data_IF_192148938476
#
_entry.id   IF_192148938476
#
_cell.length_a   1.000
_cell.length_b   1.000
_cell.length_c   1.000
_cell.angle_alpha   90.00
_cell.angle_beta   90.00
_cell.angle_gamma   90.00
#
_symmetry.space_group_name_H-M   'P 1'
#
loop_
_entity.id
_entity.type
_entity.pdbx_description
1 polymer ?
#
# COMPACT_ATOMS: atom_id res chain seq x y z
N UNK A 1 2.96 -9.40 -10.88
CA UNK A 1 2.33 -8.66 -9.81
C UNK A 1 1.85 -7.54 -10.48
N UNK A 2 2.15 -6.68 -10.79
CA UNK A 2 2.12 -5.17 -11.42
C UNK A 2 0.71 -5.15 -12.59
N UNK A 3 0.58 -6.47 -13.17
CA UNK A 3 -0.14 -5.99 -14.14
C UNK A 3 -1.85 -6.99 -13.35
N UNK A 4 -1.76 -7.42 -12.39
CA UNK A 4 -2.83 -7.82 -11.58
C UNK A 4 -3.72 -6.59 -10.82
N UNK A 5 -2.52 -5.80 -9.99
CA UNK A 5 -2.73 -4.07 -9.72
C UNK A 5 -3.96 -3.61 -10.71
N UNK A 6 -2.88 -3.96 -11.62
CA UNK A 6 -3.41 -2.75 -12.98
C UNK A 6 -5.26 -3.38 -13.30
N UNK A 7 -5.23 -4.48 -13.49
CA UNK A 7 -6.79 -4.74 -13.75
C UNK A 7 -7.60 -5.40 -13.04
N UNK A 8 -7.11 -4.83 -11.21
CA UNK A 8 -8.00 -5.46 -10.27
C UNK A 8 -9.15 -3.71 -10.25
N UNK A 9 -10.28 -3.74 -10.30
CA UNK A 9 -10.99 -2.69 -9.68
C UNK A 9 -10.85 -2.38 -8.47
N UNK A 10 -10.88 -2.88 -7.19
CA UNK A 10 -10.73 -3.18 -6.48
C UNK A 10 -9.31 -2.11 -5.62
N UNK A 11 -8.42 -1.98 -6.15
CA UNK A 11 -7.45 -1.53 -6.21
C UNK A 11 -7.71 0.15 -6.24
N UNK A 12 -8.60 0.46 -6.59
CA UNK A 12 -9.09 1.75 -7.13
C UNK A 12 -9.78 2.27 -6.37
N UNK A 13 -11.29 1.74 -6.12
CA UNK A 13 -12.18 2.14 -4.93
C UNK A 13 -12.05 1.68 -4.05
N UNK A 14 -11.14 1.02 -3.46
CA UNK A 14 -11.11 0.07 -2.03
C UNK A 14 -10.43 1.32 -1.04
N UNK A 15 -10.55 1.87 -0.31
CA UNK A 15 -9.80 2.64 0.31
C UNK A 15 -8.42 2.05 1.17
N UNK A 16 -7.51 2.15 1.38
CA UNK A 16 -6.40 1.25 1.51
C UNK A 16 -6.71 1.07 3.45
N UNK A 17 -6.31 0.05 4.11
CA UNK A 17 -6.46 -0.63 4.85
C UNK A 17 -5.49 -0.10 6.59
N UNK A 18 -4.44 0.43 5.96
CA UNK A 18 -3.78 1.32 6.70
C UNK A 18 -3.66 2.56 6.48
N UNK A 19 -4.73 3.19 6.90
CA UNK A 19 -4.59 4.67 6.66
C UNK A 19 -3.54 5.48 7.02
N UNK A 20 -2.97 4.94 8.37
CA UNK A 20 -1.58 6.10 8.79
C UNK A 20 -0.63 5.91 7.71
N UNK A 21 -0.02 4.43 7.40
CA UNK A 21 1.38 4.69 6.73
C UNK A 21 0.82 5.18 5.23
N UNK A 22 -0.72 5.44 4.82
CA UNK A 22 -0.82 5.78 3.13
C UNK A 22 -0.83 7.17 3.37
N UNK A 23 -1.46 7.71 4.37
CA UNK A 23 -0.96 9.30 4.89
C UNK A 23 0.32 9.64 4.65
N UNK A 24 1.20 9.08 5.55
CA UNK A 24 2.74 8.88 5.93
C UNK A 24 3.16 9.02 4.84
N UNK A 25 2.72 8.06 3.20
CA UNK A 25 3.85 7.40 2.07
C UNK A 25 3.33 8.71 1.39
N UNK A 26 1.50 9.40 1.46
CA UNK A 26 1.31 10.75 0.71
C UNK A 26 1.63 11.81 0.81
N UNK A 27 2.31 12.45 1.67
CA UNK A 27 2.79 13.36 2.31
C UNK A 27 4.44 13.26 1.64
N UNK A 28 4.85 12.12 1.46
CA UNK A 28 6.33 12.07 0.45
C UNK A 28 6.40 11.55 -1.34
N UNK A 29 5.06 11.27 -1.45
CA UNK A 29 4.24 11.59 -3.14
C UNK A 29 4.01 12.31 -3.62
N UNK A 30 4.81 12.66 -4.60
CA UNK A 30 3.98 13.52 -5.09
C UNK A 30 3.13 13.01 -6.80
N UNK A 31 2.08 13.48 -7.22
CA UNK A 31 1.67 12.86 -8.53
C UNK A 31 1.98 13.93 -9.97
N UNK A 32 2.31 15.14 -9.26
CA UNK A 32 3.29 16.38 -10.30
C UNK A 32 4.20 15.76 -11.13
N UNK A 33 4.08 16.07 -12.18
CA UNK A 33 5.24 15.61 -13.42
C UNK A 33 4.93 14.17 -13.65
N UNK A 34 3.84 13.27 -13.60
CA UNK A 34 3.58 11.80 -13.56
C UNK A 34 2.63 11.97 -14.88
N UNK A 35 2.35 12.84 -15.31
CA UNK A 35 1.27 12.87 -16.44
C UNK A 35 1.55 11.88 -18.11
N UNK A 36 2.84 12.31 -18.07
CA UNK A 36 3.23 10.97 -19.52
C UNK A 36 3.46 9.84 -19.02
N UNK A 37 4.06 9.22 -17.62
CA UNK A 37 4.15 7.97 -17.50
C UNK A 37 2.12 7.56 -16.83
N UNK A 38 1.43 8.23 -16.35
CA UNK A 38 0.18 8.20 -16.31
C UNK A 38 -0.84 7.76 -17.92
N UNK A 39 -0.43 9.13 -19.05
CA UNK A 39 -0.76 8.57 -20.10
C UNK A 39 0.08 7.39 -20.97
N UNK A 40 0.99 6.84 -21.02
CA UNK A 40 1.53 5.49 -20.55
C UNK A 40 1.20 4.35 -20.02
N UNK A 41 0.70 4.42 -19.12
CA UNK A 41 0.26 3.24 -18.23
C UNK A 41 -1.36 2.92 -19.04
N UNK A 42 -1.77 3.87 -19.27
CA UNK A 42 -3.21 3.80 -20.07
C UNK A 42 -3.58 3.21 -21.57
N UNK A 43 -2.05 4.17 -22.18
CA UNK A 43 -2.17 2.91 -23.63
C UNK A 43 -1.20 1.67 -23.11
N UNK A 44 -0.75 1.46 -22.75
CA UNK A 44 -0.29 -0.10 -22.63
C UNK A 44 -1.11 -0.72 -21.72
N UNK A 45 -2.00 -0.63 -21.14
CA UNK A 45 -3.04 -1.44 -20.86
C UNK A 45 -4.62 -1.11 -20.74
N UNK A 46 -5.05 -1.74 -21.69
CA UNK A 46 -6.68 -1.46 -22.00
C UNK A 46 -7.69 -1.57 -21.17
N UNK A 47 -7.17 -3.08 -20.21
CA UNK A 47 -7.63 -3.08 -19.00
C UNK A 47 -7.57 -2.18 -18.16
N UNK A 48 -6.43 -1.33 -17.46
CA UNK A 48 -6.62 -0.88 -16.97
C UNK A 48 -7.22 0.64 -17.15
N UNK A 49 -7.08 1.24 -18.59
CA UNK A 49 -7.43 2.03 -19.14
C UNK A 49 -9.41 2.25 -19.06
N UNK A 50 -9.61 0.76 -19.21
CA UNK A 50 -11.19 0.47 -19.79
C UNK A 50 -11.91 1.00 -17.89
N UNK A 51 -11.02 0.15 -16.89
CA UNK A 51 -11.30 0.46 -15.07
C UNK A 51 -11.15 1.94 -15.03
N UNK A 52 -10.36 3.08 -15.55
CA UNK A 52 -9.93 4.07 -15.41
C UNK A 52 -11.51 4.80 -15.46
N UNK A 53 -11.62 4.85 -17.31
CA UNK A 53 -12.82 5.52 -17.40
C UNK A 53 -14.55 5.04 -17.37
N UNK A 54 -14.30 3.85 -16.71
CA UNK A 54 -15.54 3.62 -15.66
C UNK A 54 -15.63 4.01 -14.32
N UNK A 55 -14.28 4.04 -13.66
CA UNK A 55 -14.21 4.46 -12.54
C UNK A 55 -14.10 5.69 -12.05
N UNK A 56 -13.46 6.83 -12.92
CA UNK A 56 -13.18 8.47 -12.68
C UNK A 56 -14.48 8.56 -13.76
N UNK A 57 -15.24 9.88 -13.80
CA UNK A 57 -14.98 10.64 -12.26
C UNK A 57 -16.10 9.67 -11.01
N UNK A 58 -16.85 8.54 -11.37
CA UNK A 58 -18.31 8.23 -10.99
C UNK A 58 -17.77 7.74 -9.60
N UNK A 59 -17.00 6.88 -8.76
CA UNK A 59 -16.87 6.16 -7.95
C UNK A 59 -15.42 7.02 -6.95
N UNK A 60 -14.79 7.40 -8.11
CA UNK A 60 -13.35 7.95 -7.06
C UNK A 60 -12.85 9.05 -8.16
N UNK A 61 -12.54 9.80 -7.92
CA UNK A 61 -11.76 11.19 -8.11
C UNK A 61 -10.19 10.83 -8.99
N UNK A 62 -9.50 11.31 -9.71
CA UNK A 62 -8.74 11.25 -10.98
C UNK A 62 -7.44 11.37 -9.39
N UNK A 63 -7.25 12.16 -8.88
CA UNK A 63 -6.23 12.34 -7.99
C UNK A 63 -6.52 10.89 -7.46
N UNK A 64 -7.31 10.80 -6.40
CA UNK A 64 -7.57 9.19 -5.65
C UNK A 64 -7.39 8.25 -6.57
N UNK A 65 -7.36 8.03 -7.83
CA UNK A 65 -7.31 6.65 -8.29
C UNK A 65 -5.69 6.63 -8.36
N UNK A 66 -5.25 7.34 -8.83
CA UNK A 66 -3.57 7.59 -9.42
C UNK A 66 -2.98 7.13 -7.73
N UNK A 67 -3.01 8.37 -6.45
CA UNK A 67 -2.41 8.00 -5.08
C UNK A 67 -2.66 6.58 -5.18
N UNK A 68 -4.13 5.71 -5.04
CA UNK A 68 -4.36 4.33 -4.19
C UNK A 68 -3.39 3.69 -5.49
N UNK A 69 -3.46 3.68 -6.70
CA UNK A 69 -2.50 2.85 -7.81
C UNK A 69 -0.95 3.13 -7.17
N UNK A 70 -0.52 3.70 -7.78
CA UNK A 70 1.00 4.11 -6.35
C UNK A 70 1.31 3.80 -5.28
N UNK A 71 0.44 3.89 -4.20
CA UNK A 71 0.11 3.05 -2.96
C UNK A 71 0.81 1.85 -2.93
N UNK A 72 -0.33 0.84 -4.13
CA UNK A 72 -0.64 -0.22 -3.70
C UNK A 72 0.79 -0.52 -4.83
N UNK A 73 1.53 -0.37 -5.56
CA UNK A 73 2.66 -0.71 -6.67
C UNK A 73 3.99 -0.49 -5.43
N UNK A 74 4.28 1.27 -4.62
CA UNK A 74 5.10 1.16 -3.74
C UNK A 74 5.28 -0.04 -2.56
N UNK A 75 3.57 -0.43 -2.21
CA UNK A 75 3.93 -1.82 -1.11
C UNK A 75 4.07 -2.45 -1.92
N UNK A 76 3.87 -2.95 -3.09
CA UNK A 76 4.47 -4.09 -3.96
C UNK A 76 6.14 -4.40 -3.90
N UNK A 77 6.09 -3.23 -4.18
CA UNK A 77 7.93 -2.93 -4.30
C UNK A 77 8.57 -3.50 -2.95
N UNK A 78 8.04 -2.68 -1.85
CA UNK A 78 8.63 -2.92 -0.51
C UNK A 78 8.68 -4.54 -0.04
N UNK A 79 7.56 -4.72 -0.39
CA UNK A 79 7.94 -6.47 -0.23
C UNK A 79 8.50 -7.19 -1.29
N UNK A 80 8.88 -6.78 -2.28
CA UNK A 80 9.69 -7.17 -2.82
C UNK A 80 11.45 -7.36 -2.76
N UNK A 81 11.32 -6.15 -2.02
CA UNK A 81 13.01 -5.54 -1.64
C UNK A 81 13.31 -6.23 -0.15
N UNK A 82 12.09 -6.25 0.44
CA UNK A 82 12.00 -7.62 1.72
C UNK A 82 12.61 -8.63 1.52
N UNK A 83 11.90 -9.57 0.72
CA UNK A 83 12.06 -10.36 0.43
C UNK A 83 13.39 -10.87 -0.52
N UNK A 84 13.88 -9.87 -1.12
CA UNK A 84 15.50 -9.43 -1.94
C UNK A 84 16.50 -9.34 -0.94
N UNK A 85 15.95 -8.76 -0.07
CA UNK A 85 16.86 -9.05 0.98
C UNK A 85 17.19 -10.22 1.94
N UNK A 86 16.27 -10.70 2.31
CA UNK A 86 16.23 -12.31 2.94
C UNK A 86 16.58 -13.05 2.55
N UNK A 87 16.20 -13.17 1.37
CA UNK A 87 16.62 -13.87 0.03
C UNK A 87 18.61 -14.14 0.34
N UNK A 88 18.90 -13.09 -0.05
CA UNK A 88 20.37 -12.62 0.16
C UNK A 88 21.35 -13.09 1.60
N UNK A 89 20.56 -12.38 2.14
CA UNK A 89 20.75 -13.33 4.11
C UNK A 89 21.23 -14.89 3.96
N UNK A 90 19.88 -15.07 3.32
CA UNK A 90 19.64 -17.01 3.65
C UNK A 90 20.89 -17.82 3.28
N UNK A 91 21.21 -16.92 1.38
CA UNK A 91 22.66 -17.48 0.73
C UNK A 91 23.63 -17.27 1.20
N UNK A 92 23.77 -16.23 2.72
CA UNK A 92 25.23 -16.00 3.30
C UNK A 92 24.91 -16.37 4.26
N UNK A 93 25.28 -17.64 4.90
CA UNK A 93 25.36 -18.62 6.28
C UNK A 93 25.93 -17.71 6.86
N UNK A 94 25.24 -16.97 8.09
CA UNK A 94 25.98 -16.87 9.72
C UNK A 94 24.42 -16.37 10.18
N UNK A 95 24.28 -17.73 11.14
CA UNK A 95 23.46 -17.72 12.21
C UNK A 95 23.71 -16.68 13.27
N UNK A 96 22.38 -15.72 13.58
CA UNK A 96 21.97 -14.82 14.37
C UNK A 96 20.66 -14.16 14.04
N UNK A 97 19.61 -14.82 15.17
CA UNK A 97 18.47 -14.27 15.02
C UNK A 97 17.58 -13.26 14.00
N UNK A 98 16.46 -14.40 13.33
CA UNK A 98 15.98 -13.67 12.59
C UNK A 98 14.38 -13.64 13.54
N UNK A 99 14.47 -12.56 14.56
CA UNK A 99 13.34 -11.70 15.00
C UNK A 99 12.78 -10.99 13.91
N UNK A 100 11.13 -11.42 13.23
CA UNK A 100 10.81 -10.77 12.43
C UNK A 100 10.31 -9.41 12.99
N UNK A 101 11.35 -8.52 13.55
CA UNK A 101 10.64 -7.55 13.81
C UNK A 101 10.14 -6.64 13.18
N UNK A 102 8.68 -6.79 12.61
CA UNK A 102 8.14 -5.87 12.45
C UNK A 102 7.67 -4.82 13.57
N UNK A 103 8.25 -3.58 13.86
CA UNK A 103 8.59 -2.81 14.23
C UNK A 103 7.24 -1.49 13.92
N UNK A 104 5.63 -2.11 14.90
CA UNK A 104 5.63 -1.35 15.76
C UNK A 104 4.21 -1.53 16.13
N UNK A 105 3.31 -1.73 16.58
CA UNK A 105 2.34 -1.80 17.23
C UNK A 105 1.92 -2.31 19.12
N UNK A 106 2.85 -0.75 19.79
CA UNK A 106 2.58 -1.16 21.39
C UNK A 106 1.47 -0.75 21.43
N UNK A 107 0.18 -2.12 21.13
CA UNK A 107 -0.82 -1.97 22.03
C UNK A 107 -0.18 -1.88 23.68
N UNK A 108 -0.26 -0.68 24.31
CA UNK A 108 -0.67 -0.21 25.68
C UNK A 108 -2.10 -0.83 25.80
N UNK A 109 -2.39 -1.76 26.21
CA UNK A 109 -3.65 -1.94 26.63
C UNK A 109 -3.67 -1.81 28.28
N UNK A 110 -4.38 -0.33 28.64
CA UNK A 110 -4.43 0.04 30.02
C UNK A 110 -5.91 0.13 30.15
N UNK A 111 -6.75 -1.41 30.29
CA UNK A 111 -7.61 -1.82 30.52
C UNK A 111 -7.30 -2.26 32.07
N UNK A 112 -7.67 -1.18 32.97
CA UNK A 112 -7.67 -1.66 34.36
C UNK A 112 -9.14 -1.27 34.52
N UNK A 113 -9.96 -1.75 34.54
CA UNK A 113 -11.83 -2.41 34.45
C UNK A 113 -11.44 -3.00 36.12
N UNK A 114 -12.01 -1.46 36.80
CA UNK A 114 -13.17 -2.13 37.82
C UNK A 114 -13.74 -1.10 38.04
N UNK A 115 -14.73 -0.60 37.62
CA UNK A 115 -15.86 0.50 38.41
C UNK A 115 -16.49 -0.41 39.71
N UNK A 116 -16.88 0.59 40.27
CA UNK A 116 -17.58 0.76 41.18
C UNK A 116 -18.48 -0.56 42.45
N UNK A 117 -18.47 -0.77 43.61
CA UNK A 117 -19.52 -1.28 44.23
C UNK A 117 -19.15 -0.94 45.78
N UNK A 118 -20.10 0.03 46.53
CA UNK A 118 -20.64 -0.94 48.02
C UNK A 118 -20.04 -1.05 49.54
N UNK A 119 -19.74 -0.68 49.93
CA UNK A 119 -20.35 -0.81 51.39
C UNK A 119 -20.13 0.36 52.24
#
# INVERSE_FOLDING_TARGET
>A
QIRAIQGDVNTYIEEPFDLERYNKWKLEFSLEGKNEEIEGLLKENDEMESVYKRVVPNNVDRETFWLRYYYKVYKLKKAEDIRAKLVRRMSKEEDEDLSWDVEDEKYVDDDDDSDDDDD
#
